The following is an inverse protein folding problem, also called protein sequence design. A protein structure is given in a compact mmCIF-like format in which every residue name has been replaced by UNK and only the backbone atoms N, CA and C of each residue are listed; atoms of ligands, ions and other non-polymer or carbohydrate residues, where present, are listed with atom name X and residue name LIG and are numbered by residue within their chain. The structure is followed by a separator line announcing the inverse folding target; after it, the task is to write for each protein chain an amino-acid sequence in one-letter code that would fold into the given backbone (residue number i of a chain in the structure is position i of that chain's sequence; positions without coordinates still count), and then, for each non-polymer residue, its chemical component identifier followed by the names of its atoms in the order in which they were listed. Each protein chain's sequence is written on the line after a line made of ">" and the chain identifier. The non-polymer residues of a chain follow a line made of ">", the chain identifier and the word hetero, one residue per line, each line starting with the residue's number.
data_IF_015831694066
#
_entry.id   IF_015831694066
#
_cell.length_a   1.000
_cell.length_b   1.000
_cell.length_c   1.000
_cell.angle_alpha   90.00
_cell.angle_beta   90.00
_cell.angle_gamma   90.00
#
_symmetry.space_group_name_H-M   'P 1'
#
loop_
_entity.id
_entity.type
_entity.pdbx_description
1 polymer ?
#
# COMPACT_ATOMS: atom_id res chain seq x y z
N UNK A 1 5.92 5.18 -11.18
CA UNK A 1 5.51 4.09 -10.02
C UNK A 1 6.37 4.43 -8.97
N UNK A 2 7.54 4.67 -9.03
CA UNK A 2 8.48 4.55 -7.68
C UNK A 2 8.14 5.64 -6.96
N UNK A 3 8.57 6.79 -7.80
CA UNK A 3 7.92 8.22 -7.10
C UNK A 3 6.41 8.48 -6.13
N UNK A 4 5.58 7.36 -6.65
CA UNK A 4 4.43 7.37 -6.13
C UNK A 4 4.35 6.74 -4.97
N UNK A 5 4.89 5.57 -4.61
CA UNK A 5 5.47 4.60 -3.64
C UNK A 5 6.12 5.37 -2.88
N UNK A 6 7.18 6.29 -2.99
CA UNK A 6 7.38 7.15 -2.13
C UNK A 6 7.07 8.08 -1.41
N UNK A 7 5.93 8.96 -2.34
CA UNK A 7 5.38 9.57 -1.46
C UNK A 7 4.05 8.94 -0.93
N UNK A 8 3.77 7.86 -0.91
CA UNK A 8 2.46 6.66 -0.03
C UNK A 8 4.02 6.49 1.20
N UNK A 9 4.89 6.45 1.58
CA UNK A 9 5.62 6.04 2.62
C UNK A 9 5.90 7.63 3.41
N UNK A 10 5.90 8.94 2.40
CA UNK A 10 5.34 9.68 3.50
C UNK A 10 4.69 9.94 4.27
N UNK A 11 3.52 9.81 3.41
CA UNK A 11 2.11 9.95 4.35
C UNK A 11 1.84 9.16 5.13
N UNK A 12 2.37 7.69 5.12
CA UNK A 12 2.58 6.50 5.85
C UNK A 12 2.47 7.21 7.57
N UNK A 13 4.06 8.02 7.39
CA UNK A 13 4.30 8.77 8.53
C UNK A 13 3.32 10.03 9.25
N UNK A 14 3.32 10.50 8.19
CA UNK A 14 1.96 11.90 8.50
C UNK A 14 0.59 11.07 8.59
N UNK A 15 0.07 10.34 7.83
CA UNK A 15 -1.33 10.02 8.56
C UNK A 15 -1.49 9.49 9.76
N UNK A 16 -1.22 9.71 11.12
CA UNK A 16 -1.01 9.33 12.59
C UNK A 16 -0.36 10.57 13.59
N UNK A 17 0.25 11.45 12.62
CA UNK A 17 1.46 12.30 12.93
C UNK A 17 2.33 12.29 13.56
N UNK A 18 3.09 11.23 13.61
CA UNK A 18 3.72 10.77 14.03
C UNK A 18 5.49 11.06 13.80
N UNK A 19 6.24 11.45 14.64
CA UNK A 19 7.34 11.84 14.36
C UNK A 19 8.44 10.71 13.59
N UNK A 20 9.41 11.61 12.52
CA UNK A 20 10.36 10.91 11.87
C UNK A 20 10.64 9.58 12.14
N UNK A 21 11.58 9.47 14.08
CA UNK A 21 11.79 8.78 14.72
C UNK A 21 11.36 7.55 15.45
N UNK A 22 9.75 7.72 15.50
CA UNK A 22 9.30 6.89 16.05
C UNK A 22 8.99 5.53 15.05
N UNK A 23 10.00 4.44 15.46
CA UNK A 23 10.22 3.41 14.95
C UNK A 23 9.69 2.27 15.85
N UNK A 24 8.12 2.17 15.35
CA UNK A 24 7.12 1.56 15.57
C UNK A 24 7.43 0.32 14.99
N UNK A 25 8.09 -0.72 15.61
CA UNK A 25 8.24 -2.38 15.37
C UNK A 25 7.47 -2.54 16.83
N UNK A 26 6.39 -3.46 16.00
CA UNK A 26 5.69 -4.43 16.77
C UNK A 26 4.25 -3.26 17.50
N UNK A 27 3.45 -3.35 16.96
CA UNK A 27 2.36 -3.30 17.34
C UNK A 27 1.15 -4.61 17.34
N UNK A 28 1.63 -5.60 18.19
CA UNK A 28 0.94 -6.26 18.85
C UNK A 28 -0.36 -6.42 19.12
N UNK A 29 -1.91 -6.51 18.04
CA UNK A 29 -3.08 -6.48 18.96
C UNK A 29 -4.16 -6.55 18.11
N UNK A 30 -4.24 -5.67 17.25
CA UNK A 30 -5.17 -5.23 16.20
C UNK A 30 -4.78 -5.61 14.87
N UNK A 31 -5.10 -6.86 14.14
CA UNK A 31 -5.09 -6.77 12.85
C UNK A 31 -6.37 -6.82 12.00
N UNK A 32 -6.20 -5.57 11.40
CA UNK A 32 -6.96 -5.58 10.13
C UNK A 32 -6.86 -6.80 8.93
N UNK A 33 -7.87 -7.53 8.84
CA UNK A 33 -8.20 -9.06 8.26
C UNK A 33 -7.89 -8.94 6.94
N UNK A 34 -8.34 -7.81 6.48
CA UNK A 34 -8.48 -7.54 5.10
C UNK A 34 -7.49 -5.94 4.69
N UNK A 35 -6.32 -6.23 5.20
CA UNK A 35 -5.09 -5.58 4.56
C UNK A 35 -4.39 -6.41 4.12
N UNK A 36 -3.38 -6.21 3.03
CA UNK A 36 -2.78 -7.33 2.65
C UNK A 36 -1.38 -7.27 3.61
N UNK A 37 -0.94 -9.15 3.49
CA UNK A 37 0.03 -8.91 4.00
C UNK A 37 1.34 -9.19 3.03
N UNK A 38 2.29 -8.60 3.26
CA UNK A 38 3.07 -8.71 2.68
C UNK A 38 4.71 -9.93 2.73
N UNK A 39 4.78 -10.49 2.00
CA UNK A 39 6.05 -11.35 2.21
C UNK A 39 7.28 -10.42 2.15
N UNK A 40 8.22 -10.37 3.04
CA UNK A 40 9.56 -10.16 2.96
C UNK A 40 11.29 -10.82 2.79
N UNK A 41 10.98 -12.25 2.67
CA UNK A 41 12.01 -12.86 2.52
C UNK A 41 12.66 -12.97 1.31
N UNK A 42 14.33 -12.73 1.75
CA UNK A 42 15.03 -12.69 0.56
C UNK A 42 14.80 -14.28 -0.58
N UNK A 43 14.30 -15.24 0.15
CA UNK A 43 14.06 -16.34 -1.00
C UNK A 43 12.81 -15.56 -1.72
N UNK A 44 11.81 -15.04 -1.33
CA UNK A 44 10.51 -14.25 -2.18
C UNK A 44 11.34 -13.42 -3.26
N UNK A 45 12.10 -13.00 -2.96
CA UNK A 45 12.65 -12.05 -4.13
C UNK A 45 13.46 -12.48 -5.33
N UNK A 46 13.88 -13.35 -5.03
CA UNK A 46 15.28 -14.39 -6.13
C UNK A 46 14.25 -15.26 -6.97
N UNK A 47 13.00 -15.74 -6.26
CA UNK A 47 11.79 -15.98 -7.29
C UNK A 47 10.42 -14.54 -8.07
N UNK A 48 10.87 -13.46 -7.95
CA UNK A 48 10.11 -12.74 -8.37
C UNK A 48 9.80 -12.70 -9.96
N UNK A 49 8.68 -13.14 -10.20
CA UNK A 49 8.02 -13.10 -12.16
C UNK A 49 7.59 -11.79 -12.33
N UNK A 50 7.74 -10.88 -13.16
CA UNK A 50 7.62 -9.76 -13.31
C UNK A 50 5.76 -9.50 -13.44
N UNK A 51 5.46 -9.74 -13.66
CA UNK A 51 3.92 -10.29 -14.29
C UNK A 51 3.16 -10.36 -12.79
N UNK A 52 3.49 -11.37 -12.25
CA UNK A 52 3.34 -11.75 -10.95
C UNK A 52 3.53 -11.07 -9.89
N UNK A 53 4.44 -10.12 -9.53
CA UNK A 53 4.86 -9.21 -8.74
C UNK A 53 4.04 -7.88 -9.21
N UNK A 54 3.96 -7.50 -10.56
CA UNK A 54 3.00 -6.01 -10.53
C UNK A 54 1.77 -6.93 -10.64
N UNK A 55 0.88 -7.72 -10.61
CA UNK A 55 -0.24 -8.55 -10.51
C UNK A 55 -0.60 -8.09 -8.44
N UNK A 56 0.34 -8.59 -8.07
CA UNK A 56 0.16 -8.15 -6.69
C UNK A 56 0.59 -7.59 -6.11
N UNK A 57 1.57 -6.58 -6.50
CA UNK A 57 1.71 -4.76 -6.11
C UNK A 57 0.22 -3.98 -6.84
N UNK A 58 -0.98 -4.63 -8.12
CA UNK A 58 -1.63 -4.53 -7.97
C UNK A 58 -2.97 -4.14 -6.97
N UNK A 59 -2.96 -5.57 -6.64
CA UNK A 59 -3.96 -6.15 -5.76
C UNK A 59 -3.72 -5.62 -4.26
N UNK A 60 -2.81 -5.09 -3.80
CA UNK A 60 -2.47 -4.41 -2.64
C UNK A 60 -2.54 -2.84 -2.58
N UNK A 61 -2.29 -2.06 -3.83
CA UNK A 61 -2.66 -1.20 -3.91
C UNK A 61 -4.17 -0.62 -3.80
N UNK A 62 -5.17 -1.48 -5.06
CA UNK A 62 -7.11 -1.60 -4.30
C UNK A 62 -6.61 -1.62 -3.19
N UNK A 63 -6.28 -2.42 -2.39
CA UNK A 63 -6.44 -2.48 -1.02
C UNK A 63 -6.36 -1.50 -0.53
N UNK A 64 -5.55 -1.11 -0.23
CA UNK A 64 -4.86 0.41 0.68
C UNK A 64 -6.13 1.26 0.33
N UNK A 65 -6.07 1.47 -1.35
CA UNK A 65 -6.78 2.35 -1.93
C UNK A 65 -8.39 2.26 -1.19
N UNK A 66 -9.13 1.12 -0.68
CA UNK A 66 -10.05 1.06 -0.20
C UNK A 66 -10.19 1.37 1.65
N UNK A 67 -9.06 1.02 1.91
CA UNK A 67 -9.09 1.24 3.14
C UNK A 67 -8.84 3.22 3.20
N UNK A 68 -8.18 3.41 2.24
CA UNK A 68 -7.82 4.97 2.45
C UNK A 68 -9.28 6.14 2.54
N UNK A 69 -9.90 5.11 1.14
CA UNK A 69 -11.53 5.89 1.01
C UNK A 69 -12.44 5.52 2.31
N UNK A 70 -12.52 4.48 2.72
CA UNK A 70 -13.02 4.32 3.85
C UNK A 70 -12.47 5.36 5.08
N UNK A 71 -11.45 5.26 5.50
CA UNK A 71 -10.91 6.82 5.99
C UNK A 71 -11.59 7.86 5.89
N UNK A 72 -11.62 8.38 4.84
CA UNK A 72 -12.09 9.66 4.35
C UNK A 72 -13.83 9.62 4.64
N UNK A 73 -14.76 8.54 4.59
CA UNK A 73 -16.02 8.66 4.64
C UNK A 73 -15.76 8.34 6.25
N UNK A 74 -15.31 7.90 7.18
CA UNK A 74 -14.89 8.04 8.81
C UNK A 74 -14.31 9.12 8.91
N UNK A 75 -13.96 10.30 8.63
CA UNK A 75 -12.88 11.57 8.87
C UNK A 75 -13.41 12.13 10.25
N UNK A 76 -14.69 11.89 10.67
CA UNK A 76 -15.49 12.41 11.60
C UNK A 76 -15.35 11.49 13.26
N UNK A 77 -14.60 10.45 12.85
CA UNK A 77 -14.58 9.84 14.02
C UNK A 77 -12.63 9.24 14.12
N UNK A 78 -11.73 9.93 13.34
CA UNK A 78 -10.42 9.60 13.43
C UNK A 78 -9.79 11.60 13.66
N UNK A 79 -8.69 11.52 14.32
CA UNK A 79 -8.27 12.78 14.29
C UNK A 79 -6.77 13.12 12.98
N UNK A 80 -7.52 12.61 12.21
CA UNK A 80 -6.71 12.71 10.83
C UNK A 80 -5.80 13.59 10.56
N UNK A 81 -4.96 14.37 9.94
CA UNK A 81 -4.02 15.65 9.73
C UNK A 81 -4.78 15.86 7.76
N UNK A 82 -5.70 16.71 8.55
CA UNK A 82 -6.80 16.97 7.28
C UNK A 82 -5.98 16.89 6.12
N UNK A 83 -6.64 16.37 4.85
CA UNK A 83 -5.63 16.23 3.43
C UNK A 83 -4.34 14.88 3.43
N UNK A 84 -4.56 14.18 4.28
CA UNK A 84 -3.62 12.84 4.12
C UNK A 84 -3.96 11.88 3.47
N UNK A 85 -5.18 11.27 3.95
CA UNK A 85 -6.09 10.40 3.52
C UNK A 85 -6.92 10.66 1.99
N UNK A 86 -6.96 11.85 1.67
CA UNK A 86 -7.18 12.53 -0.24
C UNK A 86 -5.63 12.31 -0.72
N UNK A 87 -4.90 12.83 -0.35
CA UNK A 87 -3.17 12.95 -1.01
C UNK A 87 -3.20 10.99 -1.51
N UNK A 88 -3.39 10.07 -0.26
CA UNK A 88 -2.83 8.73 -0.35
C UNK A 88 -3.27 8.31 -0.97
N UNK A 89 -4.98 8.48 -1.24
CA UNK A 89 -5.72 7.82 -2.08
C UNK A 89 -5.58 7.93 -3.76
N UNK A 90 -4.76 9.43 -3.97
CA UNK A 90 -4.55 10.10 -5.20
C UNK A 90 -3.33 9.21 -5.32
N UNK A 91 -2.51 9.07 -4.76
CA UNK A 91 -1.22 8.45 -5.02
C UNK A 91 -1.87 7.19 -5.31
N UNK A 92 -1.68 6.14 -4.74
CA UNK A 92 -2.86 5.06 -4.84
C UNK A 92 -3.51 4.50 -6.17
N UNK A 93 -4.49 5.72 -6.59
CA UNK A 93 -4.82 5.63 -7.95
C UNK A 93 -3.73 5.58 -8.50
N UNK A 94 -3.30 6.66 -9.05
CA UNK A 94 -2.03 7.07 -9.93
C UNK A 94 -0.69 5.91 -10.53
N UNK A 95 -0.63 4.98 -9.21
CA UNK A 95 -0.02 3.84 -8.57
C UNK A 95 -0.35 2.74 -9.51
N UNK A 96 -2.15 2.21 -9.03
CA UNK A 96 -2.91 1.63 -9.88
C UNK A 96 -2.83 1.77 -11.18
N UNK A 97 -3.00 2.76 -11.81
CA UNK A 97 -3.05 2.97 -13.16
C UNK A 97 -2.06 2.51 -14.03
N UNK A 98 -0.56 2.91 -13.34
CA UNK A 98 0.38 2.47 -14.10
C UNK A 98 0.45 1.18 -13.89
N UNK A 99 0.48 0.11 -12.64
CA UNK A 99 0.32 -1.12 -13.01
C UNK A 99 -0.63 -1.67 -13.90
N UNK A 100 -1.99 -1.28 -14.20
CA UNK A 100 -2.39 -1.79 -14.93
C UNK A 100 -2.25 -1.65 -16.41
N UNK A 101 -1.58 -0.39 -16.99
CA UNK A 101 -0.84 -0.08 -18.04
C UNK A 101 0.47 -0.91 -18.34
N UNK A 102 1.03 -1.54 -17.45
CA UNK A 102 1.93 -2.20 -17.32
C UNK A 102 1.67 -3.80 -17.83
N UNK A 103 0.94 -4.20 -16.74
CA UNK A 103 0.42 -5.27 -17.12
C UNK A 103 -0.45 -5.57 -18.93
N UNK A 104 -1.16 -4.81 -18.96
CA UNK A 104 -1.53 -4.61 -20.44
C UNK A 104 -0.74 -4.79 -21.69
N UNK A 105 0.24 -4.30 -21.34
CA UNK A 105 1.66 -3.96 -22.50
C UNK A 105 1.95 -5.76 -21.99
N UNK A 106 1.96 -6.35 -21.37
CA UNK A 106 2.44 -7.86 -21.66
C UNK A 106 1.54 -9.03 -21.85
N UNK A 107 0.22 -8.10 -22.11
CA UNK A 107 -0.80 -9.22 -22.49
C UNK A 107 -1.27 -9.78 -21.16
N UNK A 108 -0.74 -9.45 -19.91
CA UNK A 108 -1.30 -10.14 -18.74
C UNK A 108 -2.74 -8.78 -18.38
N UNK A 109 -3.93 -9.93 -18.18
CA UNK A 109 -5.42 -8.98 -17.44
C UNK A 109 -4.88 -8.39 -15.58
N UNK A 110 -5.55 -7.04 -15.62
CA UNK A 110 -5.42 -6.56 -14.65
C UNK A 110 -6.35 -7.48 -13.42
N UNK A 111 -5.93 -8.11 -12.47
CA UNK A 111 -6.62 -8.76 -11.74
C UNK A 111 -7.90 -7.90 -11.20
N UNK A 112 -9.12 -8.86 -11.13
CA UNK A 112 -10.40 -8.02 -11.04
C UNK A 112 -10.73 -6.95 -10.05
N UNK A 113 -11.18 -6.30 -9.84
CA UNK A 113 -11.71 -5.34 -9.06
C UNK A 113 -12.53 -5.90 -7.47
N UNK A 114 -11.42 -5.32 -6.25
CA UNK A 114 -11.38 -6.44 -5.18
C UNK A 114 -12.55 -5.70 -4.59
N UNK A 115 -13.61 -6.44 -3.71
CA UNK A 115 -14.89 -6.07 -3.15
C UNK A 115 -14.32 -5.67 -2.43
N UNK A 116 -15.50 -4.08 -1.58
CA UNK A 116 -15.04 -3.47 -0.41
C UNK A 116 -14.48 -3.66 0.42
N UNK A 117 -13.76 -3.51 1.34
CA UNK A 117 -13.25 -4.41 2.36
C UNK A 117 -14.44 -4.00 3.72
N UNK A 118 -14.91 -5.51 4.50
CA UNK A 118 -16.04 -5.35 5.39
C UNK A 118 -15.42 -4.66 6.80
N UNK A 119 -15.42 -3.29 6.78
CA UNK A 119 -15.13 -2.16 7.57
C UNK A 119 -15.77 -1.54 8.26
N UNK A 120 -16.36 -2.42 9.31
CA UNK A 120 -17.62 -2.05 10.45
C UNK A 120 -17.52 -0.74 10.36
N UNK A 121 -17.75 0.28 11.02
CA UNK A 121 -17.84 1.65 11.45
C UNK A 121 -17.27 1.45 12.59
N UNK A 122 -15.70 2.03 12.86
CA UNK A 122 -15.12 1.57 14.11
C UNK A 122 -15.37 2.61 15.15
N UNK A 123 -15.48 1.91 16.62
CA UNK A 123 -15.70 2.61 17.71
C UNK A 123 -15.16 3.46 17.57
N UNK A 124 -15.38 5.14 18.56
CA UNK A 124 -14.25 5.97 18.59
C UNK A 124 -13.19 5.46 19.55
N UNK A 125 -13.39 4.83 20.31
CA UNK A 125 -12.35 4.31 21.23
C UNK A 125 -11.21 3.35 20.68
N UNK A 126 -11.88 2.93 19.31
CA UNK A 126 -10.51 1.83 18.77
C UNK A 126 -10.14 2.45 17.01
N UNK A 127 -10.59 3.81 16.62
CA UNK A 127 -9.98 4.92 15.68
C UNK A 127 -8.79 4.70 15.43
N UNK A 128 -7.93 5.58 16.75
CA UNK A 128 -7.18 6.02 16.55
C UNK A 128 -6.08 4.65 16.19
N UNK A 129 -6.34 3.25 17.15
CA UNK A 129 -5.82 2.18 16.27
C UNK A 129 -5.88 1.31 15.29
N UNK A 130 -6.95 2.09 14.50
CA UNK A 130 -7.05 1.28 12.75
C UNK A 130 -6.50 2.21 11.84
N UNK A 131 -6.39 3.64 12.55
CA UNK A 131 -5.23 4.95 11.99
C UNK A 131 -3.68 4.00 11.51
N UNK A 132 -3.52 3.61 13.35
CA UNK A 132 -1.67 3.63 13.54
C UNK A 132 -1.76 2.22 12.83
N UNK A 133 -2.49 1.45 12.33
CA UNK A 133 -2.60 0.02 11.60
C UNK A 133 -2.32 0.19 10.14
N UNK A 134 -3.24 1.08 9.51
CA UNK A 134 -3.14 1.44 8.09
C UNK A 134 -1.77 1.65 7.53
N UNK A 135 -1.44 2.82 8.53
CA UNK A 135 -0.32 3.78 8.50
C UNK A 135 1.27 2.73 8.04
N UNK A 136 1.32 2.13 9.58
CA UNK A 136 2.16 1.25 9.46
C UNK A 136 1.93 -0.18 8.26
N UNK A 137 1.12 -0.44 8.14
CA UNK A 137 1.13 -1.50 6.25
C UNK A 137 1.52 -1.00 5.21
N UNK A 138 0.84 0.74 5.61
CA UNK A 138 0.88 1.16 4.35
C UNK A 138 2.91 1.16 4.15
N UNK A 139 3.42 2.05 5.21
CA UNK A 139 4.95 2.03 5.11
C UNK A 139 5.40 0.72 4.82
N UNK A 140 5.15 -0.45 5.55
CA UNK A 140 5.90 -1.62 5.13
C UNK A 140 5.12 -2.07 3.25
N UNK A 141 4.16 -2.09 3.03
CA UNK A 141 4.04 -1.87 1.68
C UNK A 141 4.43 -0.97 0.81
N UNK A 142 4.31 0.63 0.66
CA UNK A 142 6.08 1.10 0.01
C UNK A 142 7.36 1.10 0.12
N UNK A 143 7.87 0.61 0.87
CA UNK A 143 9.07 0.32 1.30
C UNK A 143 9.57 -1.05 0.39
N UNK A 144 8.33 -2.31 0.73
CA UNK A 144 8.37 -3.42 -0.28
C UNK A 144 8.34 -3.05 -1.74
N UNK A 145 7.33 -2.07 -1.41
CA UNK A 145 6.79 -2.10 -3.33
C UNK A 145 8.16 -1.38 -4.04
N UNK A 146 8.77 -0.41 -3.54
CA UNK A 146 10.22 0.26 -4.07
C UNK A 146 11.36 -0.91 -4.19
N UNK A 147 11.50 -1.81 -3.17
CA UNK A 147 12.54 -2.88 -3.38
C UNK A 147 11.96 -4.15 -4.70
N UNK A 148 10.78 -4.21 -5.15
CA UNK A 148 10.33 -5.27 -6.17
C UNK A 148 10.41 -4.23 -7.08
N UNK A 149 9.99 -3.07 -7.45
CA UNK A 149 10.20 -2.16 -8.63
C UNK A 149 11.33 -1.77 -8.73
N UNK A 150 12.64 -1.61 -8.22
CA UNK A 150 14.24 -1.81 -8.12
C UNK A 150 14.28 -3.02 -8.79
N UNK A 151 14.42 -4.29 -8.25
CA UNK A 151 14.58 -4.83 -8.35
C UNK A 151 13.76 -5.88 -9.76
N UNK A 152 12.75 -5.32 -10.27
CA UNK A 152 12.34 -5.54 -11.54
C UNK A 152 13.09 -4.58 -12.50
N UNK A 153 13.19 -3.20 -12.74
CA UNK A 153 14.05 -2.55 -13.03
C UNK A 153 15.25 -2.71 -13.20
N UNK A 154 16.13 -3.49 -12.69
CA UNK A 154 17.72 -4.61 -12.61
C UNK A 154 17.36 -5.57 -13.40
N UNK A 155 16.64 -6.55 -13.52
CA UNK A 155 16.50 -7.73 -13.83
C UNK A 155 15.68 -7.27 -15.71
N UNK A 156 14.93 -6.75 -16.09
CA UNK A 156 14.85 -5.75 -17.36
C UNK A 156 16.08 -5.10 -17.68
N UNK A 157 16.94 -4.32 -17.03
CA UNK A 157 18.36 -3.91 -17.52
C UNK A 157 18.85 -4.95 -18.35
N UNK A 158 19.18 -6.25 -17.05
CA UNK A 158 20.30 -7.57 -17.66
C UNK A 158 19.89 -8.02 -18.69
N UNK A 159 18.39 -8.42 -19.45
CA UNK A 159 17.93 -8.68 -20.70
C UNK A 159 18.28 -7.82 -21.75
N UNK A 160 18.89 -7.47 -21.72
CA UNK A 160 19.25 -6.31 -23.19
C UNK A 160 20.55 -6.61 -23.61
N UNK A 161 21.36 -7.54 -23.11
CA UNK A 161 22.76 -8.34 -23.60
C UNK A 161 22.46 -9.53 -24.29
#
# INVERSE_FOLDING_TARGET
>A
MIHQVEKLVHVSKTLHGLSEDDELLNTVGNKLQDLPHVQHTAAHFNSLKLNESLSQLFQFTQSFRLHMDWLKTEKHNFSLPSGTAEDASTHLLLLSTHLTTSLQRMGEDAPGRRPPPSLSSPRPSTCSSVSIEISERLRVFGNWSKRVLHHLRRLSRCRRH
#
